data_IF_505784817972
#
_entry.id   IF_505784817972
#
_cell.length_a   1.000
_cell.length_b   1.000
_cell.length_c   1.000
_cell.angle_alpha   90.00
_cell.angle_beta   90.00
_cell.angle_gamma   90.00
#
_symmetry.space_group_name_H-M   'P 1'
#
loop_
_entity.id
_entity.type
_entity.pdbx_description
1 polymer ?
#
# COMPACT_ATOMS: atom_id res chain seq x y z
N UNK A 1 28.56 50.69 -4.66
CA UNK A 1 27.24 50.63 -4.22
C UNK A 1 26.88 51.77 -3.74
N UNK A 2 27.32 52.04 -2.54
CA UNK A 2 27.58 53.21 -1.41
C UNK A 2 27.40 54.65 -2.27
N UNK A 3 28.02 54.91 -3.32
CA UNK A 3 27.82 56.17 -4.18
C UNK A 3 26.60 56.29 -4.88
N UNK A 4 25.94 55.03 -5.71
CA UNK A 4 25.04 54.80 -6.42
C UNK A 4 23.47 55.22 -5.09
N UNK A 5 23.60 55.04 -3.68
CA UNK A 5 22.65 55.01 -2.72
C UNK A 5 22.86 56.72 -2.42
N UNK A 6 23.83 57.49 -2.57
CA UNK A 6 23.98 58.68 -2.11
C UNK A 6 23.50 59.85 -2.91
N UNK A 7 23.77 59.66 -4.22
CA UNK A 7 23.29 59.82 -5.79
C UNK A 7 21.64 59.70 -5.42
N UNK A 8 20.83 59.13 -4.97
CA UNK A 8 19.61 58.72 -5.43
C UNK A 8 19.10 59.37 -3.59
N UNK A 9 20.01 59.27 -2.62
CA UNK A 9 19.01 60.31 -1.63
C UNK A 9 19.02 62.00 -2.00
N UNK A 10 20.18 62.01 -2.11
CA UNK A 10 19.90 63.74 -2.80
C UNK A 10 19.02 64.60 -3.87
N UNK A 11 18.97 62.97 -4.78
CA UNK A 11 17.97 63.50 -6.12
C UNK A 11 16.27 63.33 -5.33
N UNK A 12 16.13 62.49 -4.22
CA UNK A 12 14.48 62.96 -3.86
C UNK A 12 14.61 64.29 -3.14
N UNK A 13 15.94 64.56 -2.47
CA UNK A 13 15.56 65.68 -1.83
C UNK A 13 15.34 66.89 -2.45
N UNK A 14 15.56 67.52 -3.89
CA UNK A 14 14.97 68.01 -4.79
C UNK A 14 13.58 67.81 -5.53
N UNK A 15 13.12 66.92 -5.01
CA UNK A 15 12.14 66.43 -5.78
C UNK A 15 10.85 67.17 -4.78
N UNK A 16 9.82 67.54 -5.41
CA UNK A 16 8.47 68.30 -4.76
C UNK A 16 7.55 67.94 -5.50
N UNK A 17 6.28 67.70 -4.87
CA UNK A 17 5.06 67.03 -5.59
C UNK A 17 4.91 65.59 -5.96
N UNK A 18 4.18 65.25 -7.14
CA UNK A 18 3.69 64.38 -7.32
C UNK A 18 4.52 63.63 -7.68
N UNK A 19 6.20 64.06 -8.48
CA UNK A 19 7.19 63.12 -9.11
C UNK A 19 8.30 62.70 -7.14
N UNK A 20 8.08 63.08 -6.09
CA UNK A 20 8.58 62.17 -4.91
C UNK A 20 7.67 60.97 -4.57
N UNK A 21 5.89 61.66 -4.70
CA UNK A 21 5.29 60.70 -4.07
C UNK A 21 5.45 59.06 -5.05
N UNK A 22 5.77 59.11 -5.94
CA UNK A 22 6.35 57.87 -7.33
C UNK A 22 7.48 57.20 -6.98
N UNK A 23 8.53 58.02 -6.64
CA UNK A 23 9.83 57.58 -5.62
C UNK A 23 9.69 57.11 -4.76
N UNK A 24 9.27 57.16 -3.43
CA UNK A 24 8.75 56.66 -2.77
C UNK A 24 7.89 55.77 -2.64
N UNK A 25 6.86 55.96 -3.09
CA UNK A 25 6.17 54.50 -3.56
C UNK A 25 6.70 53.61 -4.32
N UNK A 26 7.83 53.82 -5.26
CA UNK A 26 8.40 52.49 -5.81
C UNK A 26 9.33 51.97 -5.15
N UNK A 27 10.18 52.91 -4.08
CA UNK A 27 10.91 52.44 -3.48
C UNK A 27 10.82 51.37 -2.07
N UNK A 28 9.45 52.12 -1.67
CA UNK A 28 8.98 50.77 -0.24
C UNK A 28 7.85 50.07 -0.48
N UNK A 29 6.96 50.08 -1.77
CA UNK A 29 5.84 48.94 -2.45
C UNK A 29 6.51 48.18 -3.61
N UNK A 30 7.65 48.83 -4.29
CA UNK A 30 8.14 47.42 -5.56
C UNK A 30 8.66 46.64 -4.21
N UNK A 31 9.60 46.89 -3.15
CA UNK A 31 10.13 45.01 -2.56
C UNK A 31 9.05 44.43 -2.14
N UNK A 32 8.20 45.27 -1.02
CA UNK A 32 7.13 45.09 -0.38
C UNK A 32 6.08 43.78 -1.49
N UNK A 33 5.79 44.02 -2.37
CA UNK A 33 5.01 43.81 -3.60
C UNK A 33 6.29 42.31 -4.42
N UNK A 34 7.61 42.64 -4.20
CA UNK A 34 8.03 42.08 -4.63
C UNK A 34 7.99 40.33 -3.70
N UNK A 35 8.46 40.71 -2.04
CA UNK A 35 8.23 39.65 -1.36
C UNK A 35 6.80 39.11 -1.51
N UNK A 36 6.18 39.51 -1.33
CA UNK A 36 4.43 39.10 -1.35
C UNK A 36 4.76 38.00 -3.00
N UNK A 37 4.90 38.12 -4.10
CA UNK A 37 4.87 37.82 -5.03
C UNK A 37 6.09 36.62 -5.19
N UNK A 38 6.80 36.50 -4.19
CA UNK A 38 7.75 35.62 -3.87
C UNK A 38 7.33 34.73 -3.02
N UNK A 39 6.26 35.24 -2.22
CA UNK A 39 5.60 34.14 -1.11
C UNK A 39 4.84 33.62 -1.47
N UNK A 40 3.72 34.39 -2.85
CA UNK A 40 2.74 33.37 -3.89
C UNK A 40 3.21 32.73 -4.46
N UNK A 41 4.44 32.56 -4.75
CA UNK A 41 5.00 31.65 -5.85
C UNK A 41 5.71 30.56 -5.38
N UNK A 42 6.44 30.98 -4.17
CA UNK A 42 6.93 29.63 -3.23
C UNK A 42 5.56 28.89 -2.55
N UNK A 43 4.26 29.43 -2.03
CA UNK A 43 3.08 29.40 -1.91
C UNK A 43 2.61 28.01 -2.98
N UNK A 44 2.47 28.36 -4.12
CA UNK A 44 1.78 28.16 -5.34
C UNK A 44 2.83 26.63 -5.84
N UNK A 45 3.86 26.49 -6.00
CA UNK A 45 5.14 25.75 -5.77
C UNK A 45 5.25 24.57 -5.25
N UNK A 46 4.96 25.10 -3.52
CA UNK A 46 4.62 24.15 -2.50
C UNK A 46 3.52 23.21 -2.48
N UNK A 47 2.33 24.12 -3.22
CA UNK A 47 0.90 23.30 -3.35
C UNK A 47 1.16 22.52 -4.45
N UNK A 48 1.78 22.79 -6.04
CA UNK A 48 2.24 22.13 -6.92
C UNK A 48 2.65 20.80 -6.49
N UNK A 49 4.09 21.22 -5.64
CA UNK A 49 4.81 20.30 -5.33
C UNK A 49 3.83 18.83 -4.64
N UNK A 50 3.10 19.24 -3.64
CA UNK A 50 1.88 18.58 -2.86
C UNK A 50 0.96 17.97 -3.65
N UNK A 51 0.81 18.25 -4.80
CA UNK A 51 0.03 17.89 -5.77
C UNK A 51 0.49 17.17 -6.30
N UNK A 52 2.08 17.00 -6.88
CA UNK A 52 2.82 16.00 -7.55
C UNK A 52 3.48 15.49 -6.43
N UNK A 53 3.44 15.02 -5.15
CA UNK A 53 3.31 14.19 -4.26
C UNK A 53 2.46 13.34 -3.68
N UNK A 54 0.95 13.75 -4.22
CA UNK A 54 0.01 12.74 -3.80
C UNK A 54 0.53 11.61 -4.80
N UNK A 55 0.24 10.80 -4.40
CA UNK A 55 1.18 9.42 -5.37
C UNK A 55 -0.12 9.70 -6.63
N UNK A 56 -0.33 10.02 -7.83
CA UNK A 56 -0.71 9.91 -8.87
C UNK A 56 -1.99 9.41 -8.76
N UNK A 57 -3.09 9.91 -8.31
CA UNK A 57 -4.56 9.44 -8.73
C UNK A 57 -4.27 8.88 -9.80
N UNK A 58 -3.33 7.21 -9.86
CA UNK A 58 -3.56 6.62 -10.72
C UNK A 58 -4.66 6.28 -11.33
N UNK A 59 -5.39 6.34 -12.41
CA UNK A 59 -6.67 5.81 -12.53
C UNK A 59 -7.19 4.36 -11.89
N UNK A 60 -7.62 4.01 -10.65
CA UNK A 60 -7.82 2.73 -10.28
C UNK A 60 -7.84 1.67 -11.03
N UNK A 61 -6.28 1.42 -11.21
CA UNK A 61 -6.01 0.58 -12.22
C UNK A 61 -6.68 -0.82 -11.64
N UNK A 62 -7.09 -1.50 -12.80
CA UNK A 62 -8.51 -2.48 -12.07
C UNK A 62 -7.67 -3.53 -11.10
N UNK A 63 -7.00 -3.31 -10.51
CA UNK A 63 -6.37 -4.34 -9.59
C UNK A 63 -7.06 -5.35 -9.57
N UNK A 64 -8.44 -5.59 -8.93
CA UNK A 64 -8.92 -6.99 -9.64
C UNK A 64 -8.71 -7.83 -10.84
N UNK A 65 -8.99 -6.62 -12.06
CA UNK A 65 -8.73 -7.47 -13.49
C UNK A 65 -6.80 -7.76 -13.36
N UNK A 66 -5.91 -7.43 -13.08
CA UNK A 66 -4.56 -7.87 -12.71
C UNK A 66 -4.38 -8.95 -12.18
N UNK A 67 -4.74 -8.75 -10.86
CA UNK A 67 -4.89 -10.28 -9.88
C UNK A 67 -5.56 -11.47 -10.55
N UNK A 68 -6.80 -11.30 -10.84
CA UNK A 68 -7.60 -12.48 -11.38
C UNK A 68 -6.51 -13.11 -12.62
N UNK A 69 -5.81 -12.03 -13.73
CA UNK A 69 -5.61 -12.36 -14.66
C UNK A 69 -4.12 -13.43 -13.98
N UNK A 70 -3.06 -12.63 -13.50
CA UNK A 70 -1.58 -13.43 -12.66
C UNK A 70 -2.43 -14.45 -11.91
N UNK A 71 -3.25 -14.73 -11.17
CA UNK A 71 -4.00 -16.14 -10.68
C UNK A 71 -3.92 -17.03 -11.79
N UNK A 72 -4.72 -16.67 -12.77
CA UNK A 72 -5.41 -17.49 -13.67
C UNK A 72 -4.06 -18.28 -14.61
N UNK A 73 -3.00 -17.44 -14.89
CA UNK A 73 -1.69 -17.52 -15.61
C UNK A 73 -0.83 -18.40 -14.88
N UNK A 74 -0.75 -18.11 -13.78
CA UNK A 74 0.60 -19.09 -12.77
C UNK A 74 -0.46 -20.09 -11.85
N UNK A 75 -0.91 -19.60 -10.72
CA UNK A 75 -1.85 -20.88 -9.82
C UNK A 75 -2.72 -21.56 -10.27
N UNK A 76 -3.70 -20.92 -11.26
CA UNK A 76 -4.41 -22.07 -12.05
C UNK A 76 -4.05 -23.01 -12.73
N UNK A 77 -2.92 -22.84 -13.71
CA UNK A 77 -1.87 -23.56 -14.53
C UNK A 77 -1.54 -25.12 -13.99
N UNK A 78 -1.74 -24.73 -12.43
CA UNK A 78 -0.83 -26.21 -11.88
C UNK A 78 -2.27 -26.58 -10.96
N UNK A 79 -2.57 -27.79 -11.50
CA UNK A 79 -3.44 -28.79 -11.18
C UNK A 79 -3.48 -28.75 -9.52
N UNK A 80 -2.56 -29.10 -8.90
CA UNK A 80 -2.02 -29.01 -7.50
C UNK A 80 -2.68 -27.71 -6.62
N UNK A 81 -2.87 -26.87 -7.21
CA UNK A 81 -3.52 -25.13 -6.43
C UNK A 81 -5.17 -24.91 -7.27
N UNK A 82 -5.58 -25.66 -8.27
CA UNK A 82 -6.50 -25.14 -8.78
C UNK A 82 -7.56 -24.78 -7.53
N UNK A 83 -8.31 -25.72 -6.59
CA UNK A 83 -9.00 -24.88 -5.69
C UNK A 83 -8.94 -23.66 -5.34
N UNK A 84 -7.56 -23.75 -4.72
CA UNK A 84 -6.68 -22.34 -4.18
C UNK A 84 -6.73 -21.30 -4.99
N UNK A 85 -6.42 -21.33 -6.46
CA UNK A 85 -6.63 -20.47 -7.34
C UNK A 85 -8.30 -19.89 -7.67
N UNK A 86 -9.29 -20.95 -7.77
CA UNK A 86 -10.66 -20.63 -7.56
C UNK A 86 -11.28 -19.55 -6.69
N UNK A 87 -10.30 -20.24 -5.13
CA UNK A 87 -10.54 -19.03 -3.98
C UNK A 87 -10.08 -17.95 -3.79
N UNK A 88 -9.09 -18.39 -4.59
CA UNK A 88 -8.11 -16.31 -4.23
C UNK A 88 -8.87 -15.57 -5.64
N UNK A 89 -9.84 -16.21 -6.69
CA UNK A 89 -9.98 -15.60 -7.40
C UNK A 89 -11.16 -15.02 -6.85
N UNK A 90 -12.16 -16.12 -6.23
CA UNK A 90 -13.46 -15.07 -5.81
C UNK A 90 -13.02 -14.53 -5.06
N UNK A 91 -12.55 -14.41 -3.39
CA UNK A 91 -11.58 -13.49 -2.62
C UNK A 91 -11.16 -12.18 -3.18
N UNK A 92 -10.65 -11.82 -4.24
CA UNK A 92 -10.26 -11.00 -5.15
C UNK A 92 -11.69 -9.87 -5.25
N UNK A 93 -12.29 -10.54 -5.91
CA UNK A 93 -13.37 -9.65 -6.58
C UNK A 93 -14.68 -9.46 -5.39
N UNK A 94 -14.82 -10.06 -3.78
CA UNK A 94 -14.94 -10.18 -3.23
C UNK A 94 -14.33 -9.09 -2.37
N UNK A 95 -13.11 -8.69 -2.31
CA UNK A 95 -12.83 -7.98 -1.13
C UNK A 95 -12.79 -6.51 -2.15
N UNK A 96 -12.35 -6.43 -3.42
CA UNK A 96 -12.80 -5.18 -3.98
C UNK A 96 -14.35 -4.60 -4.19
N UNK A 97 -15.17 -5.37 -3.86
CA UNK A 97 -16.36 -4.87 -3.46
C UNK A 97 -16.76 -4.35 -2.44
N UNK A 98 -16.49 -5.32 -0.91
CA UNK A 98 -16.51 -4.63 0.13
C UNK A 98 -15.74 -3.56 0.63
N UNK A 99 -14.14 -3.24 0.01
CA UNK A 99 -13.79 -2.32 0.25
C UNK A 99 -14.49 -1.11 -0.05
N UNK A 100 -14.62 -0.72 -1.62
CA UNK A 100 -15.73 -0.01 -2.18
C UNK A 100 -17.13 0.87 -1.59
N UNK A 101 -17.76 -0.74 -0.94
CA UNK A 101 -18.42 -0.43 0.25
C UNK A 101 -18.16 0.33 0.88
N UNK A 102 -17.30 0.24 1.98
CA UNK A 102 -16.41 0.45 3.26
C UNK A 102 -16.14 2.08 2.83
N UNK A 103 -15.15 1.97 1.73
CA UNK A 103 -14.71 3.43 1.16
C UNK A 103 -15.97 4.62 0.93
N UNK A 104 -17.27 4.01 0.38
CA UNK A 104 -17.86 5.34 0.33
C UNK A 104 -18.75 5.51 1.09
N UNK A 105 -19.12 4.61 2.49
CA UNK A 105 -19.68 4.69 3.90
C UNK A 105 -18.66 5.56 4.74
N UNK A 106 -17.43 5.39 4.33
CA UNK A 106 -16.31 6.32 5.76
C UNK A 106 -16.14 7.87 4.63
N UNK A 107 -16.70 8.22 3.57
CA UNK A 107 -15.90 9.46 2.86
C UNK A 107 -17.52 10.66 3.12
N UNK A 108 -18.10 10.47 3.72
CA UNK A 108 -19.27 11.39 4.77
C UNK A 108 -18.22 12.92 5.35
N UNK A 109 -19.17 13.57 4.81
CA UNK A 109 -19.14 15.04 4.89
C UNK A 109 -18.28 15.55 6.66
N UNK A 110 -17.84 14.77 7.43
CA UNK A 110 -16.98 15.55 8.62
C UNK A 110 -15.67 14.57 8.99
N UNK A 111 -14.64 15.29 8.20
CA UNK A 111 -13.36 15.11 8.69
C UNK A 111 -13.19 14.87 10.39
N UNK A 112 -13.46 13.59 10.67
CA UNK A 112 -13.02 13.42 12.23
C UNK A 112 -11.92 12.30 12.42
N UNK A 113 -11.60 12.49 13.52
CA UNK A 113 -10.05 11.60 13.60
C UNK A 113 -10.37 10.29 13.62
N UNK A 114 -11.61 9.62 13.90
CA UNK A 114 -11.87 8.63 13.69
C UNK A 114 -12.06 8.02 12.15
N UNK A 115 -12.82 9.25 11.10
CA UNK A 115 -12.48 9.15 10.18
C UNK A 115 -11.04 8.65 9.60
N UNK A 116 -10.61 9.52 9.92
CA UNK A 116 -8.74 9.46 9.28
C UNK A 116 -8.32 8.25 9.77
N UNK A 117 -8.75 7.70 10.47
CA UNK A 117 -8.08 6.69 11.45
C UNK A 117 -8.42 5.19 10.50
N UNK A 118 -9.92 5.40 10.02
CA UNK A 118 -10.10 3.99 9.30
C UNK A 118 -9.95 4.23 7.84
N UNK A 119 -9.74 5.18 7.34
CA UNK A 119 -9.61 5.52 5.92
C UNK A 119 -8.08 5.07 5.91
N UNK A 120 -6.78 4.57 7.21
CA UNK A 120 -5.75 4.66 7.41
C UNK A 120 -5.81 2.68 7.69
N UNK A 121 -6.81 2.04 8.22
CA UNK A 121 -6.88 0.98 8.16
C UNK A 121 -7.59 0.09 6.95
N UNK A 122 -8.70 1.05 6.43
CA UNK A 122 -8.83 0.36 5.02
C UNK A 122 -7.69 -0.08 3.77
N UNK A 123 -6.63 1.30 3.50
CA UNK A 123 -5.54 1.28 2.79
C UNK A 123 -4.52 0.47 3.29
N UNK A 124 -4.79 0.00 4.75
CA UNK A 124 -3.45 -1.06 5.08
C UNK A 124 -4.26 -2.64 4.79
N UNK A 125 -5.58 -2.47 4.95
CA UNK A 125 -5.87 -3.72 4.82
C UNK A 125 -5.83 -3.83 3.10
N UNK A 126 -6.20 -3.16 2.15
CA UNK A 126 -5.55 -3.08 0.79
C UNK A 126 -4.43 -3.73 0.82
N UNK A 127 -3.36 -3.10 1.33
CA UNK A 127 -2.11 -3.34 1.03
C UNK A 127 -1.22 -5.33 1.44
N UNK A 128 -2.12 -5.39 2.35
CA UNK A 128 -1.88 -6.49 2.99
C UNK A 128 -2.18 -7.44 2.20
N UNK A 129 -3.88 -7.47 1.76
CA UNK A 129 -4.86 -8.07 0.77
C UNK A 129 -3.91 -8.48 -0.45
N UNK A 130 -3.04 -7.74 -0.99
CA UNK A 130 -2.27 -7.92 -2.14
C UNK A 130 -1.04 -8.13 -2.13
N UNK A 131 -0.53 -8.08 -1.17
CA UNK A 131 0.91 -8.57 -0.97
C UNK A 131 0.73 -10.17 -0.36
N UNK A 132 0.04 -10.25 0.56
CA UNK A 132 -0.34 -11.57 0.09
C UNK A 132 -0.85 -12.48 -0.88
N UNK A 133 -1.47 -12.37 -1.93
CA UNK A 133 -1.60 -12.77 -3.01
C UNK A 133 -0.57 -12.59 -4.01
N UNK A 134 0.75 -11.50 -4.04
CA UNK A 134 1.73 -11.60 -4.91
C UNK A 134 2.79 -12.61 -4.26
N UNK A 135 2.87 -12.83 -2.47
CA UNK A 135 3.44 -13.91 -1.82
C UNK A 135 2.94 -15.67 -2.49
N UNK A 136 1.43 -15.49 -2.63
CA UNK A 136 0.66 -17.12 -3.33
C UNK A 136 1.70 -17.37 -4.68
N UNK A 137 1.70 -15.95 -5.37
CA UNK A 137 1.67 -16.39 -7.04
C UNK A 137 3.26 -16.17 -6.94
N UNK A 138 4.08 -15.93 -6.17
CA UNK A 138 5.07 -15.70 -5.87
C UNK A 138 5.65 -18.04 -5.87
N UNK A 139 5.27 -18.07 -4.85
CA UNK A 139 5.17 -19.83 -4.12
C UNK A 139 4.49 -20.64 -5.37
N UNK A 140 3.85 -19.99 -5.97
CA UNK A 140 3.09 -21.11 -6.79
C UNK A 140 3.85 -20.99 -8.25
N UNK A 141 4.85 -19.71 -8.76
CA UNK A 141 5.92 -19.87 -10.18
C UNK A 141 7.30 -20.70 -9.28
N UNK A 142 7.46 -20.62 -8.09
CA UNK A 142 8.57 -21.53 -7.79
C UNK A 142 7.99 -22.81 -7.71
N UNK A 143 7.25 -23.51 -7.96
CA UNK A 143 6.39 -24.89 -7.86
C UNK A 143 6.72 -25.50 -8.99
N UNK A 144 7.57 -26.53 -9.10
CA UNK A 144 7.49 -27.88 -10.20
C UNK A 144 6.61 -28.89 -9.98
N UNK A 145 5.42 -28.50 -10.59
CA UNK A 145 4.32 -29.92 -10.62
C UNK A 145 4.67 -30.87 -11.05
N UNK A 146 5.70 -31.15 -12.20
CA UNK A 146 5.76 -32.30 -12.95
C UNK A 146 7.26 -33.12 -12.25
N UNK A 147 7.92 -32.47 -11.31
CA UNK A 147 9.30 -33.08 -10.64
C UNK A 147 8.39 -33.52 -9.30
N UNK A 148 7.37 -32.72 -8.46
CA UNK A 148 6.22 -33.55 -7.83
C UNK A 148 5.66 -34.17 -7.65
N UNK A 149 5.14 -34.53 -9.04
CA UNK A 149 4.33 -35.47 -9.44
C UNK A 149 5.17 -36.54 -9.45
N UNK A 150 6.18 -37.01 -10.17
CA UNK A 150 7.44 -37.67 -10.14
C UNK A 150 7.92 -38.33 -9.09
N UNK A 151 8.35 -37.35 -7.73
CA UNK A 151 8.67 -37.75 -6.32
C UNK A 151 7.31 -38.48 -5.74
N UNK A 152 6.14 -38.12 -6.19
CA UNK A 152 5.28 -38.48 -4.97
C UNK A 152 4.72 -39.67 -5.53
N UNK A 153 5.18 -39.87 -6.84
CA UNK A 153 4.92 -41.54 -7.79
C UNK A 153 6.05 -42.44 -7.50
N UNK A 154 6.97 -41.89 -6.79
CA UNK A 154 8.27 -42.90 -6.89
C UNK A 154 9.38 -43.00 -7.83
N UNK A 155 8.82 -42.37 -8.85
CA UNK A 155 9.59 -42.60 -10.22
C UNK A 155 11.04 -41.45 -10.26
N UNK A 156 10.96 -40.37 -8.98
CA UNK A 156 12.20 -39.60 -9.12
C UNK A 156 13.22 -40.07 -7.61
N UNK A 157 13.86 -40.77 -7.41
CA UNK A 157 14.68 -40.78 -5.83
C UNK A 157 15.59 -39.96 -5.80
N UNK A 158 15.78 -38.72 -5.42
CA UNK A 158 16.90 -37.84 -5.40
C UNK A 158 18.29 -38.50 -4.42
N UNK A 159 19.22 -38.39 -4.98
CA UNK A 159 20.32 -39.86 -4.81
C UNK A 159 20.25 -40.27 -3.38
N UNK A 160 20.07 -39.09 -2.57
CA UNK A 160 20.53 -39.21 -1.03
C UNK A 160 19.23 -38.95 -0.32
N UNK A 161 19.04 -38.99 0.78
CA UNK A 161 17.98 -39.04 1.95
C UNK A 161 17.81 -37.68 2.34
N UNK A 162 18.69 -36.82 2.23
CA UNK A 162 18.45 -35.72 3.01
C UNK A 162 18.23 -34.43 2.31
N UNK A 163 18.82 -34.77 0.60
CA UNK A 163 18.10 -33.83 -0.76
C UNK A 163 16.69 -34.27 -1.05
N UNK A 164 16.32 -35.83 -0.81
CA UNK A 164 14.42 -36.27 -0.82
C UNK A 164 14.23 -35.26 0.44
N UNK A 165 14.37 -35.62 1.77
CA UNK A 165 13.68 -34.13 3.05
C UNK A 165 13.44 -33.39 2.62
N UNK A 166 14.52 -32.74 2.21
CA UNK A 166 14.76 -31.08 1.78
C UNK A 166 13.43 -30.74 0.69
N UNK A 167 13.73 -31.46 -0.30
CA UNK A 167 12.58 -31.05 -1.51
C UNK A 167 11.48 -31.30 -0.86
N UNK A 168 11.11 -32.35 -0.31
CA UNK A 168 9.86 -32.78 0.12
C UNK A 168 9.01 -31.36 1.30
N UNK A 169 10.18 -30.86 2.01
CA UNK A 169 10.40 -29.65 2.50
C UNK A 169 9.24 -28.49 2.15
N UNK A 170 10.60 -28.12 0.93
CA UNK A 170 10.11 -27.11 -0.09
C UNK A 170 8.84 -27.07 -0.45
N UNK A 171 8.42 -28.57 -1.33
CA UNK A 171 6.85 -28.26 -1.59
C UNK A 171 5.73 -28.40 -0.62
N UNK A 172 6.15 -28.76 0.49
CA UNK A 172 5.10 -28.65 1.56
C UNK A 172 4.96 -26.98 2.15
N UNK A 173 6.28 -26.94 2.23
CA UNK A 173 6.43 -24.98 2.42
C UNK A 173 5.65 -24.27 1.25
N UNK A 174 5.56 -24.42 0.37
CA UNK A 174 5.14 -23.62 -0.54
C UNK A 174 3.25 -23.85 -1.03
N UNK A 175 3.16 -25.65 -0.27
CA UNK A 175 1.56 -25.59 -0.04
C UNK A 175 0.88 -24.97 0.70
N UNK A 176 1.74 -25.06 2.31
CA UNK A 176 1.19 -24.29 3.18
C UNK A 176 1.29 -22.74 3.34
N UNK A 177 2.28 -22.29 1.93
CA UNK A 177 2.00 -20.52 2.23
C UNK A 177 0.69 -20.18 1.51
N UNK A 178 0.73 -21.16 0.34
CA UNK A 178 -1.25 -21.08 -0.59
C UNK A 178 -2.14 -20.81 0.34
N UNK A 179 -1.95 -21.93 1.26
CA UNK A 179 -3.13 -22.18 1.95
C UNK A 179 -3.27 -21.33 3.01
N UNK A 180 -2.39 -20.47 3.72
CA UNK A 180 -2.15 -19.44 4.58
C UNK A 180 -2.93 -18.60 3.85
N UNK A 181 -2.16 -18.14 2.91
CA UNK A 181 -2.99 -16.67 2.11
C UNK A 181 -4.78 -16.80 1.81
N UNK A 182 -4.44 -17.92 1.59
CA UNK A 182 -6.18 -18.18 1.28
C UNK A 182 -6.97 -17.85 2.46
N UNK A 183 -6.30 -18.29 3.22
CA UNK A 183 -6.89 -18.27 4.59
C UNK A 183 -6.97 -17.41 5.70
N UNK A 184 -5.68 -16.16 5.35
CA UNK A 184 -5.60 -14.95 5.97
C UNK A 184 -6.15 -13.99 5.14
N UNK A 185 -6.33 -13.96 4.05
CA UNK A 185 -7.06 -13.34 3.17
C UNK A 185 -8.73 -13.58 3.53
N UNK A 186 -9.40 -14.50 3.54
CA UNK A 186 -10.81 -14.89 3.82
C UNK A 186 -11.04 -14.22 5.42
N UNK A 187 -10.37 -13.82 6.37
CA UNK A 187 -10.19 -13.99 7.80
C UNK A 187 -10.50 -11.80 7.71
N UNK A 188 -9.53 -11.64 6.78
CA UNK A 188 -9.74 -9.82 6.33
C UNK A 188 -10.84 -9.88 5.73
N UNK A 189 -11.02 -10.32 4.37
CA UNK A 189 -12.84 -9.83 4.29
C UNK A 189 -14.03 -9.88 5.46
N UNK A 190 -13.70 -11.54 6.18
CA UNK A 190 -14.85 -11.07 6.76
C UNK A 190 -14.68 -10.17 8.38
N UNK A 191 -13.70 -9.81 8.31
CA UNK A 191 -13.52 -8.39 9.09
C UNK A 191 -13.73 -7.19 8.56
N UNK A 192 -13.36 -6.77 7.13
CA UNK A 192 -13.91 -6.05 6.46
C UNK A 192 -15.71 -5.87 5.95
N UNK A 193 -16.63 -6.65 6.24
CA UNK A 193 -17.61 -7.16 6.22
C UNK A 193 -18.02 -6.91 7.65
N UNK A 194 -17.60 -6.88 8.52
CA UNK A 194 -17.98 -6.65 9.73
C UNK A 194 -17.48 -5.12 10.43
N UNK A 195 -16.53 -4.26 9.46
CA UNK A 195 -16.68 -3.17 9.60
C UNK A 195 -17.73 -2.42 8.63
N UNK A 196 -18.11 -2.95 7.36
CA UNK A 196 -19.05 -2.49 6.29
C UNK A 196 -20.30 -2.37 7.11
N UNK A 197 -20.49 -3.56 7.67
CA UNK A 197 -21.94 -3.83 8.30
C UNK A 197 -22.03 -2.78 9.25
N UNK A 198 -21.05 -2.41 10.13
CA UNK A 198 -21.33 -1.75 11.35
C UNK A 198 -21.57 -0.52 10.96
N UNK A 199 -20.58 0.04 9.98
CA UNK A 199 -20.77 1.83 9.21
C UNK A 199 -22.21 2.20 8.74
N UNK A 200 -22.71 0.74 8.22
CA UNK A 200 -23.98 0.83 7.64
C UNK A 200 -24.72 1.06 8.46
N UNK A 201 -25.00 0.43 9.88
CA UNK A 201 -25.74 0.86 11.05
C UNK A 201 -25.78 1.45 11.77
N UNK A 202 -24.59 2.56 11.61
CA UNK A 202 -24.46 3.75 12.54
C UNK A 202 -25.04 4.68 12.46
N UNK A 203 -25.58 5.33 13.47
CA UNK A 203 -26.35 6.36 14.47
C UNK A 203 -25.91 7.95 13.21
N UNK A 204 -26.79 8.37 12.83
CA UNK A 204 -26.31 10.10 12.28
C UNK A 204 -26.14 11.11 13.45
N UNK A 205 -26.29 10.71 14.70
CA UNK A 205 -25.89 11.42 15.90
C UNK A 205 -24.48 11.55 16.22
N UNK A 206 -24.32 9.71 16.35
CA UNK A 206 -22.94 9.26 16.47
C UNK A 206 -22.35 8.72 15.62
N UNK A 207 -21.77 8.63 14.68
CA UNK A 207 -21.19 7.90 13.36
C UNK A 207 -20.33 6.95 13.59
N UNK A 208 -19.33 7.69 14.70
CA UNK A 208 -18.35 6.42 15.55
C UNK A 208 -18.36 6.19 16.88
N UNK A 209 -19.77 5.23 16.41
CA UNK A 209 -19.91 4.69 18.04
C UNK A 209 -19.29 3.20 18.27
N UNK A 210 -19.80 2.71 19.20
CA UNK A 210 -18.74 1.75 19.86
C UNK A 210 -18.72 0.46 19.34
N UNK A 211 -19.65 -0.24 18.62
CA UNK A 211 -19.35 -1.20 17.31
C UNK A 211 -19.02 -0.94 16.32
N UNK A 212 -18.54 0.38 15.91
CA UNK A 212 -17.71 0.87 14.55
C UNK A 212 -16.42 0.91 14.80
N UNK A 213 -16.03 1.42 16.56
CA UNK A 213 -14.71 1.17 17.12
C UNK A 213 -14.32 -0.01 16.95
N UNK A 214 -15.22 -0.93 17.47
CA UNK A 214 -14.47 -2.55 17.87
C UNK A 214 -14.94 -3.07 16.60
N UNK A 215 -15.35 -2.65 15.83
CA UNK A 215 -15.13 -3.69 14.65
C UNK A 215 -13.61 -3.14 13.48
N UNK A 216 -13.56 -1.72 13.98
CA UNK A 216 -12.43 -0.94 13.58
C UNK A 216 -10.99 -1.97 14.19
N UNK A 217 -11.08 -2.00 15.62
CA UNK A 217 -9.93 -2.36 16.01
C UNK A 217 -9.77 -4.35 15.70
N UNK A 218 -10.68 -4.73 15.59
CA UNK A 218 -11.31 -6.25 15.41
C UNK A 218 -10.39 -6.36 13.70
N UNK A 219 -10.38 -5.41 13.04
CA UNK A 219 -10.15 -5.39 11.71
C UNK A 219 -8.33 -5.04 11.89
N UNK A 220 -7.70 -4.17 12.92
CA UNK A 220 -6.50 -3.47 13.04
C UNK A 220 -5.44 -5.36 13.70
N UNK A 221 -6.29 -5.90 14.30
CA UNK A 221 -5.98 -6.76 14.91
C UNK A 221 -5.38 -8.24 13.67
N UNK A 222 -6.25 -7.98 12.76
CA UNK A 222 -5.93 -9.45 11.74
C UNK A 222 -5.01 -8.69 10.90
N UNK A 223 -4.71 -7.59 11.05
CA UNK A 223 -3.77 -7.04 9.59
C UNK A 223 -2.73 -6.50 10.95
N UNK A 224 -2.25 -6.67 11.46
CA UNK A 224 -1.00 -6.64 12.38
C UNK A 224 -0.59 -8.31 12.55
N UNK A 225 -1.93 -9.21 12.92
CA UNK A 225 -1.21 -10.75 13.05
C UNK A 225 -0.52 -10.81 11.40
N UNK A 226 -1.41 -10.62 10.37
CA UNK A 226 -0.82 -11.09 9.29
C UNK A 226 0.73 -10.28 8.79
N UNK A 227 0.72 -9.24 9.30
CA UNK A 227 2.26 -8.70 9.22
C UNK A 227 3.29 -9.54 9.70
N UNK A 228 2.58 -9.53 10.65
CA UNK A 228 3.86 -10.23 11.87
C UNK A 228 4.59 -11.91 11.44
N UNK A 229 3.12 -12.50 11.01
CA UNK A 229 3.35 -13.66 10.15
C UNK A 229 4.11 -14.13 8.92
N UNK A 230 3.54 -12.64 7.92
CA UNK A 230 4.67 -12.16 7.16
C UNK A 230 6.02 -12.03 7.24
N UNK A 231 6.80 -11.02 8.16
CA UNK A 231 7.25 -10.85 8.55
C UNK A 231 8.52 -11.91 9.38
N UNK A 232 8.04 -13.41 10.05
CA UNK A 232 8.43 -14.67 10.13
C UNK A 232 8.41 -15.97 9.19
N UNK A 233 7.72 -15.18 8.01
CA UNK A 233 7.54 -16.26 6.86
C UNK A 233 8.74 -16.14 5.96
N UNK A 234 9.04 -14.45 5.77
CA UNK A 234 10.29 -13.88 5.39
C UNK A 234 11.49 -14.46 5.57
N UNK A 235 11.59 -14.18 7.29
CA UNK A 235 12.98 -14.95 8.08
C UNK A 235 13.31 -16.12 8.14
N UNK A 236 12.03 -16.96 8.17
CA UNK A 236 12.27 -18.69 7.77
C UNK A 236 13.01 -18.64 6.23
N UNK A 237 12.49 -17.67 5.15
CA UNK A 237 13.10 -17.88 3.76
C UNK A 237 14.59 -17.68 3.95
N UNK A 238 14.73 -16.35 4.49
CA UNK A 238 15.91 -16.26 4.59
C UNK A 238 17.10 -16.71 4.95
N UNK A 239 16.60 -17.89 5.92
CA UNK A 239 17.62 -18.82 6.84
C UNK A 239 17.55 -20.28 5.99
N UNK A 240 16.31 -20.45 5.40
CA UNK A 240 16.33 -21.67 4.66
C UNK A 240 17.26 -21.64 3.28
N UNK A 241 17.26 -20.05 2.65
CA UNK A 241 18.01 -19.45 1.72
C UNK A 241 19.44 -19.45 2.03
N UNK A 242 20.13 -19.12 3.31
CA UNK A 242 21.46 -19.18 3.65
C UNK A 242 22.56 -20.55 3.90
N UNK A 243 21.17 -21.37 4.70
CA UNK A 243 21.49 -23.26 4.69
C UNK A 243 22.07 -23.66 3.12
N UNK A 244 21.08 -23.12 2.24
CA UNK A 244 21.13 -24.15 0.83
C UNK A 244 22.73 -23.39 0.82
N UNK A 245 22.85 -22.04 0.46
CA UNK A 245 24.01 -21.63 0.29
C UNK A 245 25.20 -22.32 0.61
N UNK A 246 25.37 -22.30 2.34
CA UNK A 246 26.16 -22.71 2.46
C UNK A 246 26.35 -24.27 2.28
N UNK A 247 25.78 -25.48 2.11
CA UNK A 247 25.54 -26.43 1.44
C UNK A 247 26.28 -26.52 0.04
N UNK A 248 26.15 -25.48 -0.89
CA UNK A 248 26.24 -25.52 -2.07
C UNK A 248 27.59 -24.76 -2.10
N UNK A 249 28.34 -23.40 -1.34
CA UNK A 249 29.30 -22.66 -1.38
C UNK A 249 30.30 -23.43 -1.12
N UNK A 250 30.25 -24.80 -0.72
CA UNK A 250 31.71 -25.55 0.27
C UNK A 250 32.68 -26.49 -0.70
N UNK A 251 32.53 -26.45 -2.16
CA UNK A 251 33.31 -26.83 -3.41
C UNK A 251 34.11 -25.44 -3.69
#
# INVERSE_FOLDING_TARGET
MVEAYIHTYYAIEYMHGAPLFFVLLAKYAAPVLFMLLCGYFAFRYREKRRESEKPAQEKPMNKEGVYAEKINAIVKTKAVFSDQADQMLYQVKRFGQKMAVAYSMTQDNKTSGEQAKCLTLLASAERIFYDRLDDAIRSASMFDEAEYKAFQQGIISFGDTDTAKMKQEIYAGIIKTINNVVHDNERLILRLDSLAYALNQRSTQNPWDTDVVLAMSRLDDVITKTNQDLEQDEEISREALKRYDTLNGGN
#
